data_IF_571269497123
#
_entry.id   IF_571269497123
#
_cell.length_a   1.000
_cell.length_b   1.000
_cell.length_c   1.000
_cell.angle_alpha   90.00
_cell.angle_beta   90.00
_cell.angle_gamma   90.00
#
_symmetry.space_group_name_H-M   'P 1'
#
loop_
_entity.id
_entity.type
_entity.pdbx_description
1 polymer ?
#
# COMPACT_ATOMS: atom_id res chain seq x y z
N UNK A 1 14.68 5.34 0.66
CA UNK A 1 14.24 5.23 2.11
C UNK A 1 14.24 5.85 3.43
N UNK A 2 15.50 6.72 3.57
CA UNK A 2 15.88 7.27 4.53
C UNK A 2 15.19 8.86 4.85
N UNK A 3 15.07 9.50 3.95
CA UNK A 3 13.85 10.55 4.13
C UNK A 3 12.84 10.51 4.06
N UNK A 4 11.94 9.26 3.84
CA UNK A 4 10.78 8.92 4.04
C UNK A 4 10.86 8.58 5.74
N UNK A 5 11.14 7.75 6.16
CA UNK A 5 11.36 7.39 7.66
C UNK A 5 11.62 8.49 8.60
N UNK A 6 12.55 9.44 8.14
CA UNK A 6 12.90 10.64 8.75
C UNK A 6 11.22 11.73 8.68
N UNK A 7 10.58 11.31 7.34
CA UNK A 7 9.25 12.18 7.34
C UNK A 7 8.29 11.74 8.18
N UNK A 8 8.28 10.66 8.37
CA UNK A 8 7.02 9.89 9.17
C UNK A 8 7.89 10.40 10.86
N UNK A 9 8.72 10.31 11.15
CA UNK A 9 9.31 11.01 12.52
C UNK A 9 9.09 12.54 12.34
N UNK A 10 9.14 13.53 11.64
CA UNK A 10 8.54 14.41 11.93
C UNK A 10 6.46 14.58 12.23
N UNK A 11 6.34 13.83 10.76
CA UNK A 11 4.61 13.70 11.44
C UNK A 11 3.93 13.19 12.87
N UNK A 12 4.89 12.17 13.13
CA UNK A 12 4.88 11.88 14.66
C UNK A 12 4.81 12.83 15.51
N UNK A 13 5.83 13.02 15.53
CA UNK A 13 6.57 14.44 16.39
C UNK A 13 5.55 15.85 16.74
N UNK A 14 4.67 16.09 15.28
CA UNK A 14 3.61 17.07 15.51
C UNK A 14 2.28 16.33 16.18
N UNK A 15 2.69 15.54 16.35
CA UNK A 15 1.42 14.91 16.94
C UNK A 15 1.26 15.23 19.01
N UNK A 16 -0.02 15.73 19.32
CA UNK A 16 0.13 16.21 21.56
C UNK A 16 0.55 14.95 21.45
N UNK A 17 1.39 14.92 22.87
CA UNK A 17 1.50 13.75 23.79
C UNK A 17 0.64 13.29 23.96
N UNK A 18 0.52 11.96 24.01
CA UNK A 18 -0.81 11.03 24.66
C UNK A 18 -1.02 9.58 23.67
N UNK A 19 -1.75 9.13 24.66
CA UNK A 19 -2.49 7.62 23.72
C UNK A 19 -2.66 7.38 22.41
N UNK A 20 -3.35 8.13 22.15
CA UNK A 20 -3.12 7.96 20.46
C UNK A 20 -2.08 8.14 19.56
N UNK A 21 -0.72 9.05 20.00
CA UNK A 21 0.18 9.11 19.74
C UNK A 21 0.77 8.49 19.25
N UNK A 22 1.07 7.50 20.55
CA UNK A 22 1.72 6.82 20.90
C UNK A 22 1.44 5.29 20.38
N UNK A 23 0.15 5.00 20.15
CA UNK A 23 -0.57 4.28 19.13
C UNK A 23 -0.56 4.32 17.91
N UNK A 24 -0.14 5.31 17.10
CA UNK A 24 -0.19 5.75 15.60
C UNK A 24 0.97 5.71 15.65
N UNK A 25 1.67 6.05 16.68
CA UNK A 25 3.82 5.41 16.41
C UNK A 25 4.08 3.97 15.98
N UNK A 26 3.41 3.38 17.40
CA UNK A 26 3.33 1.67 17.15
C UNK A 26 3.14 1.41 15.87
N UNK A 27 1.69 1.85 15.49
CA UNK A 27 1.19 0.95 14.17
C UNK A 27 1.73 1.89 12.74
N UNK A 28 2.81 2.57 12.51
CA UNK A 28 3.36 3.12 12.06
C UNK A 28 4.78 2.05 12.01
N UNK A 29 5.11 1.73 12.28
CA UNK A 29 6.71 1.16 13.23
C UNK A 29 7.17 -0.25 11.67
N UNK A 30 7.50 -0.44 11.51
CA UNK A 30 8.39 -1.32 10.43
C UNK A 30 7.38 -1.29 9.19
N UNK A 31 7.96 -3.02 8.71
CA UNK A 31 6.69 -2.87 7.49
C UNK A 31 7.57 -2.68 6.20
N UNK A 32 7.55 -3.33 5.22
CA UNK A 32 8.19 -3.55 4.02
C UNK A 32 7.98 -2.52 3.54
N UNK A 33 7.28 -1.11 3.51
CA UNK A 33 6.86 -0.05 3.16
C UNK A 33 6.84 0.21 1.47
N UNK A 34 6.15 -0.68 0.73
CA UNK A 34 5.64 -1.14 -0.76
C UNK A 34 4.87 -0.05 -1.30
N UNK A 35 4.34 0.53 -0.89
CA UNK A 35 3.26 1.78 -1.02
C UNK A 35 4.26 2.88 -1.32
N UNK A 36 5.07 3.18 -0.29
CA UNK A 36 5.82 4.24 -0.54
C UNK A 36 7.12 4.28 -1.62
N UNK A 37 7.55 2.82 -1.10
CA UNK A 37 8.24 2.73 -2.55
C UNK A 37 8.45 2.85 -3.81
N UNK A 38 7.30 2.49 -4.03
CA UNK A 38 5.96 3.04 -5.18
C UNK A 38 6.55 4.62 -6.01
N UNK A 39 6.15 5.69 -4.85
CA UNK A 39 5.85 6.44 -4.88
C UNK A 39 7.36 7.27 -4.96
N UNK A 40 8.86 6.90 -4.27
CA UNK A 40 9.71 7.40 -4.44
C UNK A 40 10.64 6.51 -5.06
N UNK A 41 10.75 5.54 -5.52
CA UNK A 41 11.78 5.28 -6.83
C UNK A 41 11.37 5.80 -8.08
N UNK A 42 11.13 6.82 -8.52
CA UNK A 42 10.63 7.10 -9.59
C UNK A 42 12.27 8.58 -9.63
N UNK A 43 12.43 8.88 -11.10
CA UNK A 43 13.14 9.98 -10.91
C UNK A 43 12.05 11.52 -10.86
N UNK A 44 12.60 12.36 -10.54
CA UNK A 44 11.82 13.53 -10.57
C UNK A 44 12.61 14.52 -10.04
N UNK A 45 12.10 15.97 -10.28
CA UNK A 45 12.38 17.62 -10.11
C UNK A 45 12.48 17.15 -8.37
N UNK A 46 13.55 18.11 -8.08
CA UNK A 46 13.49 18.27 -6.18
C UNK A 46 12.86 19.07 -5.88
N UNK A 47 11.49 20.16 -6.35
CA UNK A 47 10.87 20.69 -6.33
C UNK A 47 9.74 19.89 -5.66
N UNK A 48 9.14 18.48 -6.33
CA UNK A 48 8.90 17.77 -5.71
C UNK A 48 8.88 16.28 -4.67
N UNK A 49 10.25 16.48 -3.89
CA UNK A 49 10.40 15.78 -3.08
C UNK A 49 9.25 16.02 -2.02
N UNK A 50 8.81 17.02 -1.88
CA UNK A 50 7.96 17.18 -0.47
C UNK A 50 6.87 16.76 -0.55
N UNK A 51 6.16 16.50 -1.30
CA UNK A 51 4.97 16.50 -2.06
C UNK A 51 4.72 14.91 -2.25
N UNK A 52 5.47 14.01 -2.82
CA UNK A 52 5.97 12.87 -3.37
C UNK A 52 5.98 11.96 -1.47
N UNK A 53 6.94 12.87 -0.82
CA UNK A 53 7.25 12.24 0.54
C UNK A 53 6.05 12.32 1.34
N UNK A 54 4.72 13.71 1.34
CA UNK A 54 3.64 13.32 2.16
C UNK A 54 2.55 12.29 1.39
N UNK A 55 2.87 12.44 0.35
CA UNK A 55 1.96 11.64 -0.54
C UNK A 55 2.28 9.91 0.27
N UNK A 56 3.22 9.61 0.10
CA UNK A 56 3.98 8.10 0.36
C UNK A 56 3.71 7.90 2.01
N UNK A 57 3.76 8.79 2.66
CA UNK A 57 3.51 8.75 3.93
C UNK A 57 2.12 8.87 4.81
N UNK A 58 0.96 9.84 3.56
CA UNK A 58 -0.36 9.42 3.22
C UNK A 58 -0.74 8.11 3.23
N UNK A 59 0.26 7.28 2.28
CA UNK A 59 -0.64 6.46 1.78
C UNK A 59 -0.27 5.31 2.52
N UNK A 60 1.09 5.26 3.38
CA UNK A 60 1.22 4.44 4.74
C UNK A 60 0.39 4.71 5.86
N UNK A 61 0.04 5.58 5.76
CA UNK A 61 -0.16 5.94 7.09
C UNK A 61 -2.66 5.17 6.78
N UNK A 62 -2.72 5.60 5.84
CA UNK A 62 -4.00 4.82 5.19
C UNK A 62 -3.57 3.05 4.84
N UNK A 63 -2.79 2.88 4.81
CA UNK A 63 -2.61 1.21 4.69
C UNK A 63 -2.13 0.56 6.28
N UNK A 64 -1.90 1.68 7.03
CA UNK A 64 -1.78 1.06 8.55
C UNK A 64 -3.06 1.07 9.38
N UNK A 65 -3.76 2.37 8.91
CA UNK A 65 -5.35 2.49 9.38
C UNK A 65 -6.08 0.96 8.73
N UNK A 66 -5.82 0.98 7.63
CA UNK A 66 -6.72 -0.41 7.60
C UNK A 66 -6.10 -1.84 7.92
N UNK A 67 -4.94 -2.04 8.40
CA UNK A 67 -4.73 -2.81 9.12
C UNK A 67 -5.11 -3.18 10.08
N UNK A 68 -5.33 -1.71 11.19
CA UNK A 68 -5.46 -1.59 12.41
C UNK A 68 -7.30 -2.10 12.52
N UNK A 69 -7.91 -2.07 11.40
CA UNK A 69 -9.59 -2.52 11.37
C UNK A 69 -9.65 -3.62 11.09
N UNK A 70 -8.65 -4.37 9.92
CA UNK A 70 -8.46 -5.94 9.56
C UNK A 70 -8.57 -6.64 10.84
N UNK A 71 -7.45 -6.13 11.49
CA UNK A 71 -7.38 -7.31 12.67
C UNK A 71 -8.44 -6.73 13.74
N UNK A 72 -9.49 -5.93 13.97
CA UNK A 72 -10.18 -5.99 15.12
C UNK A 72 -10.91 -7.75 15.07
N UNK A 73 -11.64 -7.48 16.18
CA UNK A 73 -12.80 -9.13 16.23
C UNK A 73 -13.87 -8.75 15.55
N UNK A 74 -14.61 -7.81 15.15
CA UNK A 74 -15.22 -7.45 13.81
C UNK A 74 -14.88 -7.88 12.33
N UNK A 75 -13.54 -8.03 12.08
CA UNK A 75 -12.81 -8.51 10.97
C UNK A 75 -12.12 -9.78 11.32
N UNK A 76 -10.71 -9.91 11.12
CA UNK A 76 -10.27 -10.62 10.44
C UNK A 76 -9.80 -11.48 12.13
N UNK A 77 -10.02 -10.77 13.18
CA UNK A 77 -10.14 -11.17 14.51
C UNK A 77 -8.49 -11.30 14.73
N UNK A 78 -7.40 -11.01 14.54
CA UNK A 78 -6.10 -11.33 14.56
C UNK A 78 -5.82 -11.06 15.64
N UNK A 79 -4.61 -12.01 15.96
CA UNK A 79 -4.03 -11.22 17.41
C UNK A 79 -2.81 -10.87 17.39
N UNK A 80 -2.32 -11.55 16.38
CA UNK A 80 -0.61 -10.60 15.80
C UNK A 80 -0.22 -10.59 14.47
N UNK A 81 0.39 -9.28 14.18
CA UNK A 81 0.78 -8.50 13.03
C UNK A 81 2.30 -8.38 12.91
N UNK A 82 2.68 -8.92 11.80
CA UNK A 82 4.23 -8.50 11.80
C UNK A 82 5.33 -8.85 13.28
N UNK A 83 4.77 -9.87 13.38
CA UNK A 83 5.65 -10.31 15.06
C UNK A 83 5.18 -9.65 16.22
N UNK A 84 3.89 -8.70 16.23
CA UNK A 84 3.69 -7.85 17.44
C UNK A 84 2.16 -8.12 17.38
N UNK A 85 1.26 -8.29 18.93
CA UNK A 85 0.52 -8.09 19.25
C UNK A 85 -0.59 -7.03 18.67
N UNK A 86 -1.73 -7.74 18.10
CA UNK A 86 -2.80 -6.65 17.45
C UNK A 86 -3.20 -5.46 18.26
N UNK A 87 -3.45 -4.04 17.92
CA UNK A 87 -3.23 -2.62 19.06
C UNK A 87 -5.14 -2.74 19.61
N UNK A 88 -5.68 -3.43 19.27
CA UNK A 88 -7.05 -3.82 19.64
C UNK A 88 -6.90 -4.81 21.28
N UNK A 89 -5.86 -5.90 21.07
CA UNK A 89 -5.36 -6.61 22.48
C UNK A 89 -4.67 -5.70 23.18
N UNK A 90 -3.46 -4.84 22.98
CA UNK A 90 -2.89 -4.36 23.48
C UNK A 90 -3.14 -3.00 24.28
N UNK A 91 -4.33 -2.25 23.72
CA UNK A 91 -5.25 -1.18 24.00
C UNK A 91 -6.47 -1.67 24.32
N UNK A 92 -7.69 -1.13 23.74
CA UNK A 92 -8.77 -1.61 23.53
C UNK A 92 -9.34 -1.55 21.72
N UNK A 93 -10.48 -2.40 21.87
CA UNK A 93 -11.04 -2.25 20.62
C UNK A 93 -11.36 -0.61 20.28
N UNK A 94 -11.83 0.09 20.85
CA UNK A 94 -12.40 1.43 20.88
C UNK A 94 -11.35 2.50 20.89
N UNK A 95 -10.15 1.96 21.39
CA UNK A 95 -8.60 2.78 21.20
C UNK A 95 -8.36 2.39 19.96
N UNK A 96 -7.78 1.17 19.33
CA UNK A 96 -7.56 0.55 18.04
C UNK A 96 -8.21 1.71 17.28
N UNK A 97 -9.90 1.63 16.86
CA UNK A 97 -10.57 1.93 16.08
C UNK A 97 -10.51 3.78 16.46
N UNK A 98 -10.37 4.49 17.32
CA UNK A 98 -10.04 5.85 17.41
C UNK A 98 -8.28 6.07 16.59
N UNK A 99 -7.50 5.45 17.09
CA UNK A 99 -5.92 5.44 16.47
C UNK A 99 -5.87 5.23 15.30
N UNK A 100 -6.97 4.23 14.39
CA UNK A 100 -7.05 3.86 12.86
C UNK A 100 -7.75 5.18 12.49
N UNK A 101 -8.69 5.73 12.86
CA UNK A 101 -9.36 6.89 12.54
C UNK A 101 -8.48 8.42 12.24
N UNK A 102 -7.38 8.24 13.22
CA UNK A 102 -6.47 9.10 13.31
C UNK A 102 -5.57 9.21 12.42
N UNK A 103 -4.94 8.14 12.11
CA UNK A 103 -4.10 7.77 11.10
C UNK A 103 -4.45 8.36 9.90
N UNK A 104 -5.98 7.66 9.47
CA UNK A 104 -6.62 8.04 8.18
C UNK A 104 -6.98 9.52 8.18
N UNK A 105 -7.54 10.61 9.33
CA UNK A 105 -7.65 11.94 9.46
C UNK A 105 -6.04 12.44 9.15
N UNK A 106 -4.93 12.30 9.58
CA UNK A 106 -3.89 13.04 9.18
C UNK A 106 -3.29 12.75 8.17
N UNK A 107 -3.50 11.81 7.22
CA UNK A 107 -3.16 11.52 6.13
C UNK A 107 -3.73 12.67 5.38
N UNK A 108 -4.50 12.83 5.17
CA UNK A 108 -5.28 13.73 4.87
C UNK A 108 -4.66 14.83 4.54
N UNK A 109 -4.73 15.46 6.03
CA UNK A 109 -3.46 16.60 6.54
C UNK A 109 -2.61 17.46 5.99
N UNK A 110 -1.68 15.82 6.14
CA UNK A 110 -0.39 15.86 5.45
C UNK A 110 -0.58 16.16 3.93
N UNK A 111 -1.31 15.37 3.55
CA UNK A 111 -1.29 15.54 2.00
C UNK A 111 -1.80 16.45 1.78
N UNK A 112 -2.71 17.22 1.99
CA UNK A 112 -3.19 18.62 1.62
C UNK A 112 -1.96 19.77 2.28
N UNK A 113 -1.42 19.62 3.38
CA UNK A 113 -0.86 21.03 3.68
C UNK A 113 0.41 21.05 2.82
N UNK A 114 0.84 21.92 2.68
CA UNK A 114 2.21 22.63 1.56
C UNK A 114 1.92 23.81 1.45
N UNK A 115 3.13 24.32 0.05
CA UNK A 115 2.73 25.50 -0.55
C UNK A 115 1.81 26.03 -1.65
N UNK A 116 1.59 27.34 -1.63
CA UNK A 116 0.54 27.66 -2.53
C UNK A 116 0.17 26.98 -3.69
N UNK A 117 1.57 27.05 -4.80
CA UNK A 117 1.70 26.34 -5.71
C UNK A 117 1.50 24.67 -5.94
N UNK A 118 1.50 24.17 -4.57
CA UNK A 118 1.55 22.67 -4.87
C UNK A 118 -0.25 22.27 -5.01
N UNK A 119 -1.00 23.77 -3.89
CA UNK A 119 -2.23 23.06 -3.84
C UNK A 119 -3.10 22.17 -4.87
N UNK A 120 -2.86 22.71 -5.96
CA UNK A 120 -3.91 22.15 -7.23
C UNK A 120 -3.26 20.47 -7.68
N UNK A 121 -2.19 20.45 -7.18
CA UNK A 121 -2.03 18.28 -7.11
C UNK A 121 -2.07 18.21 -5.77
N UNK A 122 -1.75 18.53 -4.81
CA UNK A 122 -2.37 17.94 -3.55
C UNK A 122 -3.75 17.69 -3.37
N UNK A 123 -4.76 18.59 -3.91
CA UNK A 123 -6.00 18.14 -3.63
C UNK A 123 -6.43 17.17 -4.73
N UNK A 124 -5.68 17.47 -5.69
CA UNK A 124 -6.16 16.01 -6.84
C UNK A 124 -5.58 14.81 -6.06
N UNK A 125 -4.49 14.95 -5.40
CA UNK A 125 -3.84 13.46 -4.93
C UNK A 125 -5.07 13.16 -3.41
N UNK A 126 -5.32 13.72 -2.53
CA UNK A 126 -6.25 13.76 -1.85
C UNK A 126 -7.73 12.98 -2.22
N UNK A 127 -8.22 13.65 -3.72
CA UNK A 127 -8.94 13.22 -4.10
C UNK A 127 -9.04 11.93 -4.74
N UNK A 128 -7.82 11.51 -5.09
CA UNK A 128 -7.79 10.21 -5.63
C UNK A 128 -7.43 9.32 -4.35
N UNK A 129 -6.82 9.76 -3.64
CA UNK A 129 -6.69 8.81 -2.72
C UNK A 129 -8.07 8.80 -1.56
N UNK A 130 -9.26 8.90 -1.68
CA UNK A 130 -10.35 9.34 -0.84
C UNK A 130 -11.32 8.49 -1.38
N UNK A 131 -11.23 8.01 -3.12
CA UNK A 131 -11.87 7.62 -3.77
C UNK A 131 -11.05 6.22 -3.96
N UNK A 132 -10.29 5.80 -3.79
CA UNK A 132 -9.45 4.46 -3.50
C UNK A 132 -9.94 3.97 -2.58
N UNK A 133 -10.10 4.64 -1.12
CA UNK A 133 -10.25 4.40 0.11
C UNK A 133 -12.08 4.36 0.58
N UNK A 134 -12.74 4.72 -0.13
CA UNK A 134 -14.20 4.61 -0.27
C UNK A 134 -15.02 3.53 -0.70
N UNK A 135 -16.39 4.05 -0.90
CA UNK A 135 -17.15 2.79 -1.47
C UNK A 135 -16.68 2.31 -2.78
N UNK A 136 -16.42 2.62 -3.44
CA UNK A 136 -15.69 2.47 -4.71
C UNK A 136 -13.96 1.91 -4.79
N UNK A 137 -13.75 1.35 -3.21
CA UNK A 137 -12.22 0.61 -3.33
C UNK A 137 -12.15 -0.12 -2.22
N UNK A 138 -11.16 0.38 -0.86
CA UNK A 138 -10.84 -0.49 -0.08
C UNK A 138 -12.01 -1.15 1.18
N UNK A 139 -12.88 -0.30 1.36
CA UNK A 139 -14.14 -0.51 2.19
C UNK A 139 -14.60 -0.99 1.55
N UNK A 140 -15.25 -0.92 -0.27
CA UNK A 140 -16.24 -1.79 -0.46
C UNK A 140 -15.23 -3.44 -0.68
N UNK A 141 -14.15 -3.63 -0.71
CA UNK A 141 -13.37 -4.67 -0.98
C UNK A 141 -13.67 -5.52 0.02
N UNK A 142 -13.53 -4.83 1.24
CA UNK A 142 -13.28 -5.02 2.86
C UNK A 142 -14.89 -6.00 2.99
N UNK A 143 -15.46 -5.11 2.70
CA UNK A 143 -17.63 -4.89 3.32
C UNK A 143 -17.80 -6.60 1.89
N UNK A 144 -17.49 -6.09 0.79
CA UNK A 144 -17.68 -7.60 -0.23
C UNK A 144 -17.11 -9.24 0.69
N UNK A 145 -15.75 -9.00 0.85
CA UNK A 145 -15.38 -10.05 1.87
C UNK A 145 -15.98 -10.69 2.56
N UNK A 146 -16.29 -10.26 3.87
CA UNK A 146 -16.63 -9.87 4.95
C UNK A 146 -18.41 -10.68 4.73
N UNK A 147 -18.65 -10.43 3.39
CA UNK A 147 -20.06 -10.72 3.06
C UNK A 147 -20.22 -12.42 2.42
N UNK A 148 -18.86 -12.68 2.08
CA UNK A 148 -18.68 -13.87 1.29
C UNK A 148 -19.33 -13.83 -0.23
N UNK A 149 -20.07 -12.62 -0.56
CA UNK A 149 -20.65 -12.93 -1.79
C UNK A 149 -20.01 -12.68 -2.90
N UNK A 150 -18.88 -12.71 -3.03
CA UNK A 150 -17.75 -12.66 -4.62
C UNK A 150 -17.65 -14.27 -4.56
N UNK A 151 -17.85 -14.89 -5.77
CA UNK A 151 -17.28 -16.30 -6.34
C UNK A 151 -15.66 -15.72 -6.84
N UNK A 152 -15.80 -13.87 -7.06
CA UNK A 152 -14.63 -13.56 -7.97
C UNK A 152 -13.56 -12.83 -7.07
N UNK A 153 -12.44 -14.11 -6.35
CA UNK A 153 -11.39 -13.00 -5.46
C UNK A 153 -10.31 -12.04 -5.95
N UNK A 154 -10.31 -12.23 -7.33
CA UNK A 154 -9.31 -11.12 -7.79
C UNK A 154 -10.26 -9.88 -8.01
N UNK A 155 -11.63 -9.58 -8.22
CA UNK A 155 -12.53 -8.54 -7.83
C UNK A 155 -12.67 -8.09 -6.59
N UNK A 156 -12.18 -8.85 -5.31
CA UNK A 156 -12.44 -7.91 -4.14
C UNK A 156 -10.68 -7.76 -3.87
N UNK A 157 -9.43 -8.62 -4.34
CA UNK A 157 -8.27 -7.96 -4.30
C UNK A 157 -7.67 -6.79 -5.13
N UNK A 158 -8.43 -6.51 -6.38
CA UNK A 158 -8.63 -4.83 -7.09
C UNK A 158 -9.09 -4.28 -5.90
N UNK A 159 -9.88 -4.37 -5.40
CA UNK A 159 -10.39 -3.31 -4.78
C UNK A 159 -10.24 -2.97 -2.91
N UNK A 160 -9.49 -4.01 -2.61
CA UNK A 160 -8.98 -4.16 -0.93
C UNK A 160 -7.82 -3.62 -1.48
N UNK A 161 -6.88 -4.83 -2.32
CA UNK A 161 -5.26 -4.57 -2.05
C UNK A 161 -4.53 -3.12 -3.49
N UNK A 162 -5.01 -3.54 -4.74
CA UNK A 162 -4.32 -3.22 -5.87
C UNK A 162 -4.64 -1.71 -5.95
N UNK A 163 -6.21 -1.05 -5.16
CA UNK A 163 -6.36 0.42 -5.30
C UNK A 163 -5.20 1.31 -4.66
N UNK A 164 -4.62 1.07 -3.54
CA UNK A 164 -4.26 1.78 -3.11
C UNK A 164 -2.42 2.04 -4.15
N UNK A 165 -2.24 1.01 -4.24
CA UNK A 165 -0.97 0.82 -5.45
C UNK A 165 -1.41 1.33 -6.61
N UNK A 166 -2.83 1.05 -7.57
CA UNK A 166 -2.68 2.02 -8.34
C UNK A 166 -3.15 3.65 -8.16
N UNK A 167 -3.46 3.69 -7.03
CA UNK A 167 -2.72 5.00 -6.49
C UNK A 167 -1.81 6.28 -6.71
N UNK A 168 -0.99 5.28 -5.63
CA UNK A 168 0.32 5.19 -5.91
C UNK A 168 1.07 5.63 -6.93
N UNK A 169 1.45 4.81 -8.12
CA UNK A 169 1.44 5.10 -9.11
C UNK A 169 0.38 6.06 -9.75
N UNK A 170 -0.38 6.16 -10.59
CA UNK A 170 -0.90 7.63 -11.43
C UNK A 170 -0.98 8.42 -10.49
N UNK A 171 -0.73 8.81 -8.92
CA UNK A 171 -0.21 10.06 -8.21
C UNK A 171 0.53 10.56 -8.64
N UNK A 172 2.06 9.38 -8.55
CA UNK A 172 2.94 9.82 -9.06
C UNK A 172 2.75 10.54 -10.68
N UNK A 173 2.24 9.62 -11.33
CA UNK A 173 2.44 10.67 -13.18
C UNK A 173 1.57 11.86 -13.09
N UNK A 174 0.41 12.20 -12.43
CA UNK A 174 0.22 13.43 -11.94
C UNK A 174 1.40 14.25 -11.24
N UNK A 175 1.81 13.92 -10.65
CA UNK A 175 3.08 14.54 -9.97
C UNK A 175 3.78 15.47 -11.12
N UNK A 176 4.66 13.73 -11.51
CA UNK A 176 5.36 14.29 -12.76
C UNK A 176 4.47 15.40 -14.34
N UNK A 177 3.67 15.37 -13.98
CA UNK A 177 2.56 16.25 -15.08
C UNK A 177 2.61 15.07 -16.66
N UNK A 178 2.65 13.63 -16.42
CA UNK A 178 2.65 12.55 -17.08
C UNK A 178 1.32 13.01 -18.11
N UNK A 179 1.40 12.53 -19.29
CA UNK A 179 0.05 12.70 -20.29
C UNK A 179 -1.26 11.75 -19.80
N UNK A 180 -1.99 12.14 -20.48
CA UNK A 180 -3.42 11.07 -19.70
C UNK A 180 -3.16 9.71 -20.42
N UNK A 181 -2.66 9.41 -21.71
CA UNK A 181 -2.24 7.81 -21.50
C UNK A 181 -1.29 7.32 -20.54
N UNK A 182 0.08 8.12 -20.40
CA UNK A 182 0.98 7.33 -19.77
C UNK A 182 0.25 7.37 -17.73
N UNK A 183 -0.65 8.47 -17.75
CA UNK A 183 -1.09 8.30 -16.15
C UNK A 183 -2.30 7.39 -15.96
N UNK A 184 -2.92 6.69 -17.32
CA UNK A 184 -3.67 5.57 -17.11
C UNK A 184 -2.63 4.18 -17.60
N UNK A 185 -1.34 4.26 -17.68
CA UNK A 185 -0.39 3.27 -17.74
C UNK A 185 -0.43 2.68 -16.34
N UNK A 186 0.29 4.04 -15.71
CA UNK A 186 0.64 3.99 -14.55
C UNK A 186 -0.32 3.41 -13.61
N UNK A 187 -1.57 3.79 -13.55
CA UNK A 187 -2.77 3.24 -13.00
C UNK A 187 -3.14 1.67 -13.08
N UNK A 188 -3.40 1.33 -14.01
CA UNK A 188 -2.75 0.15 -14.75
C UNK A 188 -1.76 -0.59 -13.92
N UNK A 189 -0.44 -0.11 -14.38
CA UNK A 189 0.77 -0.74 -13.72
C UNK A 189 0.57 -1.39 -12.34
N UNK A 190 -0.27 0.21 -11.57
CA UNK A 190 -0.25 -0.29 -9.87
C UNK A 190 -1.12 -1.08 -9.28
N UNK A 191 -2.38 -1.35 -10.16
CA UNK A 191 -3.46 -2.02 -10.40
C UNK A 191 -2.86 -3.70 -10.37
N UNK A 192 -2.24 -4.17 -11.74
CA UNK A 192 -0.99 -5.05 -11.65
C UNK A 192 -0.62 -5.78 -10.84
N UNK A 193 0.39 -4.65 -10.41
CA UNK A 193 1.40 -5.05 -8.90
C UNK A 193 0.59 -5.50 -7.74
N UNK A 194 -0.46 -4.33 -7.30
CA UNK A 194 -1.38 -4.56 -6.46
C UNK A 194 -1.85 -6.11 -6.51
N UNK A 195 -2.48 -6.76 -7.38
CA UNK A 195 -2.95 -8.15 -7.94
C UNK A 195 -1.86 -9.14 -7.41
N UNK A 196 -0.59 -8.86 -8.61
CA UNK A 196 0.40 -9.67 -8.22
C UNK A 196 0.94 -9.61 -6.47
N UNK A 197 1.17 -8.72 -5.63
CA UNK A 197 1.12 -8.93 -4.98
C UNK A 197 0.37 -9.30 -3.48
N UNK A 198 -0.82 -9.31 -3.87
CA UNK A 198 -1.82 -10.32 -2.71
C UNK A 198 -1.53 -11.58 -3.39
N UNK A 199 -1.31 -11.94 -4.83
CA UNK A 199 -1.37 -13.34 -4.98
C UNK A 199 0.20 -14.06 -4.36
N UNK A 200 1.35 -13.46 -4.02
CA UNK A 200 2.21 -13.46 -3.02
C UNK A 200 1.78 -14.12 -1.71
N UNK A 201 0.77 -13.09 -1.16
CA UNK A 201 0.64 -13.16 -0.07
C UNK A 201 -0.53 -14.21 0.78
N UNK A 202 -1.22 -14.48 -0.41
CA UNK A 202 -1.70 -16.06 -0.81
C UNK A 202 -1.11 -17.21 -0.76
N UNK A 203 0.11 -17.47 -1.67
CA UNK A 203 0.80 -17.94 -1.61
C UNK A 203 1.74 -18.68 -0.51
N UNK A 204 1.99 -17.22 0.85
CA UNK A 204 2.81 -17.53 1.32
C UNK A 204 1.61 -18.03 2.83
N UNK A 205 0.54 -17.48 2.63
CA UNK A 205 -0.40 -17.95 3.74
C UNK A 205 -1.36 -19.59 3.60
N UNK A 206 -0.66 -19.68 2.29
CA UNK A 206 -1.28 -21.41 1.97
C UNK A 206 -2.87 -21.14 1.78
N UNK A 207 -3.52 -20.43 1.68
CA UNK A 207 -5.25 -19.69 1.77
C UNK A 207 -5.30 -20.33 0.28
N UNK A 208 -6.50 -20.94 0.38
CA UNK A 208 -7.69 -21.25 -0.49
C UNK A 208 -7.59 -21.55 -2.30
N UNK A 209 -7.19 -21.03 -2.97
CA UNK A 209 -6.68 -21.49 -4.22
C UNK A 209 -5.67 -22.40 -4.21
N UNK A 210 -6.04 -23.63 -5.47
CA UNK A 210 -4.97 -24.24 -5.99
C UNK A 210 -3.78 -23.94 -6.10
N UNK A 211 -2.40 -23.72 -6.31
CA UNK A 211 -1.29 -23.58 -5.78
C UNK A 211 -1.01 -23.10 -7.12
N UNK A 212 -0.89 -24.03 -8.28
CA UNK A 212 -1.06 -23.84 -9.61
C UNK A 212 -1.54 -22.65 -10.39
N UNK A 213 -2.75 -22.30 -9.99
CA UNK A 213 -3.76 -21.24 -10.17
C UNK A 213 -3.09 -19.71 -9.58
N UNK A 214 -2.77 -19.64 -8.58
CA UNK A 214 -2.05 -18.53 -8.03
C UNK A 214 -0.44 -18.51 -8.88
N UNK A 215 0.57 -18.93 -8.92
CA UNK A 215 2.00 -19.43 -9.87
C UNK A 215 1.15 -19.05 -11.47
N UNK A 216 -0.07 -18.93 -11.79
CA UNK A 216 -0.08 -18.91 -13.06
C UNK A 216 -0.63 -17.79 -13.18
N UNK A 217 -1.70 -17.17 -12.21
CA UNK A 217 -1.89 -15.70 -12.21
C UNK A 217 -0.50 -14.97 -11.80
N UNK A 218 0.34 -15.22 -11.01
CA UNK A 218 1.28 -14.51 -10.24
C UNK A 218 2.26 -14.18 -12.05
N UNK A 219 2.64 -14.87 -12.65
CA UNK A 219 3.27 -14.79 -14.22
C UNK A 219 2.68 -14.08 -14.85
N UNK A 220 1.19 -14.43 -15.53
CA UNK A 220 0.70 -13.04 -15.89
C UNK A 220 0.77 -11.69 -15.43
N UNK A 221 0.65 -11.34 -14.34
CA UNK A 221 0.44 -10.05 -13.63
C UNK A 221 2.07 -9.73 -14.10
N UNK A 222 3.20 -10.57 -13.67
CA UNK A 222 4.52 -10.18 -13.59
C UNK A 222 4.99 -9.70 -15.09
N UNK A 223 4.37 -10.76 -16.03
CA UNK A 223 4.35 -10.45 -17.60
C UNK A 223 3.45 -9.11 -18.11
N UNK A 224 3.02 -8.40 -17.48
CA UNK A 224 1.78 -7.60 -17.81
C UNK A 224 2.51 -6.02 -17.23
N UNK A 225 2.97 -6.60 -15.70
CA UNK A 225 3.67 -5.18 -15.10
C UNK A 225 4.97 -4.76 -16.12
N UNK A 226 5.84 -6.26 -16.59
CA UNK A 226 6.88 -5.68 -17.21
C UNK A 226 6.38 -4.90 -18.98
N UNK A 227 5.57 -5.43 -19.28
CA UNK A 227 5.30 -4.62 -20.65
C UNK A 227 4.22 -3.17 -20.67
N UNK A 228 3.88 -3.25 -19.07
CA UNK A 228 3.73 -1.41 -18.96
C UNK A 228 4.76 -0.66 -18.64
N UNK A 229 5.64 -1.44 -17.58
CA UNK A 229 7.30 -0.49 -17.52
C UNK A 229 8.26 -0.43 -18.47
N UNK A 230 8.42 -1.15 -19.64
CA UNK A 230 8.80 -1.04 -20.95
C UNK A 230 8.06 0.22 -21.59
N UNK A 231 7.02 0.16 -21.73
CA UNK A 231 6.33 1.44 -21.82
C UNK A 231 6.15 2.84 -22.08
N UNK A 232 6.79 3.26 -20.56
CA UNK A 232 7.41 4.10 -19.70
C UNK A 232 8.81 4.34 -20.14
N UNK A 233 8.89 5.92 -19.51
CA UNK A 233 9.94 6.34 -19.97
C UNK A 233 11.42 6.57 -18.65
N UNK A 234 12.43 6.59 -18.90
CA UNK A 234 13.67 6.45 -17.73
C UNK A 234 13.22 7.28 -16.48
N UNK A 235 12.50 7.74 -16.57
CA UNK A 235 11.81 8.37 -14.95
C UNK A 235 10.90 7.39 -14.52
N UNK A 236 10.69 6.29 -14.97
CA UNK A 236 10.42 5.26 -14.21
C UNK A 236 11.29 3.75 -13.97
N UNK A 237 12.58 3.95 -14.17
CA UNK A 237 13.21 2.90 -13.82
C UNK A 237 13.23 2.19 -12.99
N UNK A 238 13.39 3.04 -11.76
CA UNK A 238 12.99 2.22 -10.14
C UNK A 238 11.82 1.14 -10.34
N UNK A 239 11.04 1.16 -11.09
CA UNK A 239 10.12 0.46 -10.89
C UNK A 239 10.28 -1.31 -11.65
N UNK A 240 11.26 -1.24 -12.46
CA UNK A 240 11.95 -2.65 -12.71
C UNK A 240 12.90 -3.15 -11.25
N UNK A 241 13.43 -2.12 -10.73
CA UNK A 241 14.19 -3.03 -9.76
C UNK A 241 13.17 -3.33 -8.35
N UNK A 242 11.79 -2.57 -8.22
CA UNK A 242 11.14 -2.94 -7.41
C UNK A 242 10.29 -4.67 -8.25
N UNK A 243 10.07 -4.37 -9.36
CA UNK A 243 9.51 -5.81 -10.09
C UNK A 243 10.61 -6.92 -10.14
N UNK A 244 11.60 -7.11 -9.98
CA UNK A 244 12.67 -7.39 -9.64
C UNK A 244 12.72 -8.16 -8.84
N UNK A 245 12.47 -7.57 -8.00
CA UNK A 245 13.10 -7.69 -6.28
C UNK A 245 11.04 -8.81 -6.15
N UNK A 246 10.22 -8.59 -5.80
CA UNK A 246 9.15 -8.97 -6.22
C UNK A 246 9.00 -10.49 -6.91
N UNK A 247 9.73 -10.70 -8.69
CA UNK A 247 10.05 -11.62 -8.64
C UNK A 247 11.02 -12.55 -7.61
N UNK A 248 12.03 -11.85 -7.10
CA UNK A 248 12.84 -12.66 -6.88
C UNK A 248 12.22 -13.82 -5.59
N UNK A 249 11.43 -12.67 -4.90
CA UNK A 249 10.46 -12.67 -3.69
C UNK A 249 9.46 -14.62 -4.06
N UNK A 250 9.06 -14.47 -5.15
CA UNK A 250 7.92 -15.36 -5.77
C UNK A 250 8.97 -16.58 -5.72
N UNK A 251 10.07 -16.47 -6.48
CA UNK A 251 11.21 -18.07 -6.61
C UNK A 251 11.34 -18.15 -5.62
N UNK A 252 11.82 -17.59 -4.26
CA UNK A 252 12.21 -18.45 -3.32
C UNK A 252 10.69 -18.63 -2.38
N UNK A 253 9.49 -18.12 -2.45
CA UNK A 253 8.23 -19.16 -1.88
C UNK A 253 7.82 -20.08 -2.80
N UNK A 254 8.15 -20.15 -4.51
CA UNK A 254 7.83 -21.37 -5.21
C UNK A 254 8.96 -22.31 -4.51
N UNK A 255 10.13 -22.44 -4.46
CA UNK A 255 11.02 -22.85 -4.44
C UNK A 255 11.96 -22.86 -3.19
N UNK A 256 11.67 -23.09 -2.26
CA UNK A 256 12.03 -23.10 -0.83
C UNK A 256 13.14 -23.90 -0.72
N UNK A 257 14.15 -23.44 -0.12
CA UNK A 257 15.53 -24.11 0.30
C UNK A 257 15.33 -24.92 0.50
N UNK A 258 16.23 -26.14 0.59
CA UNK A 258 16.36 -27.33 1.24
C UNK A 258 15.82 -26.89 2.58
N UNK A 259 15.11 -27.81 3.39
CA UNK A 259 15.23 -27.17 4.81
C UNK A 259 16.62 -27.80 5.65
N UNK A 260 17.29 -26.60 6.13
CA UNK A 260 18.88 -27.57 6.82
C UNK A 260 18.25 -28.69 7.69
N UNK A 261 18.42 -29.30 7.99
CA UNK A 261 18.33 -30.57 8.46
C UNK A 261 19.52 -30.43 9.91
N UNK A 262 17.99 -30.24 10.69
CA UNK A 262 18.67 -29.66 12.28
C UNK A 262 19.44 -31.31 13.05
N UNK A 263 20.85 -30.85 12.68
CA UNK A 263 21.80 -31.14 13.12
C UNK A 263 22.09 -31.24 14.77
#
# INVERSE_FOLDING_TARGET
MPAFENRLIEIQGSEPPGLIADGMTRALAGGKRIRPRLVLSVNHPTELSGVLLDFAAALEMVHCCSLILDDLPCMDDAEERRGEQCLHLSHSEAEATLIAFSLLARSFDVLITGKAEEQPLRARLVQKLSRAIGGGGMAEGQAQELRGHSTNTEDISRLKTASLFSVATEGVGMALQCSPTQQQTLRELGEVLGLAFQALDDLKDGDGEARESLESALKQHFERCQTLIESLDNSFEGYRDLLAELKTHSEDLLNPPPAAEAS
#
